data_IF_437412747206
#
_entry.id   IF_437412747206
#
_cell.length_a   1.000
_cell.length_b   1.000
_cell.length_c   1.000
_cell.angle_alpha   90.00
_cell.angle_beta   90.00
_cell.angle_gamma   90.00
#
_symmetry.space_group_name_H-M   'P 1'
#
loop_
_entity.id
_entity.type
_entity.pdbx_description
1 polymer ?
#
# COMPACT_ATOMS: atom_id res chain seq x y z
N UNK A 1 -19.71 -1.99 -22.97
CA UNK A 1 -20.03 -2.96 -21.35
C UNK A 1 -19.10 -4.12 -21.15
N UNK A 2 -18.57 -4.28 -20.36
CA UNK A 2 -17.94 -5.62 -20.07
C UNK A 2 -18.76 -6.45 -20.33
N UNK A 3 -18.13 -7.86 -20.77
CA UNK A 3 -18.97 -9.00 -20.73
C UNK A 3 -19.47 -9.21 -19.37
N UNK A 4 -20.68 -10.07 -19.29
CA UNK A 4 -21.19 -10.13 -18.03
C UNK A 4 -20.20 -11.55 -17.45
N UNK A 5 -19.63 -12.34 -18.39
CA UNK A 5 -18.83 -13.41 -17.42
C UNK A 5 -17.57 -12.70 -16.73
N UNK A 6 -17.14 -11.47 -17.25
CA UNK A 6 -15.92 -10.80 -17.17
C UNK A 6 -16.28 -10.29 -15.75
N UNK A 7 -17.65 -9.91 -15.26
CA UNK A 7 -17.91 -9.07 -14.26
C UNK A 7 -18.31 -9.91 -12.86
N UNK A 8 -18.39 -11.16 -13.48
CA UNK A 8 -18.93 -12.00 -12.54
C UNK A 8 -17.88 -12.90 -11.78
N UNK A 9 -16.88 -12.58 -12.83
CA UNK A 9 -15.52 -13.46 -12.52
C UNK A 9 -14.98 -12.44 -11.23
N UNK A 10 -14.76 -11.21 -11.87
CA UNK A 10 -14.39 -10.16 -11.17
C UNK A 10 -14.58 -10.21 -9.51
N UNK A 11 -15.83 -10.56 -9.70
CA UNK A 11 -16.99 -9.99 -8.03
C UNK A 11 -16.91 -11.32 -7.10
N UNK A 12 -16.76 -12.21 -8.36
CA UNK A 12 -16.49 -13.40 -7.33
C UNK A 12 -14.82 -13.28 -6.18
N UNK A 13 -14.06 -13.09 -7.77
CA UNK A 13 -12.62 -12.62 -6.43
C UNK A 13 -12.65 -11.75 -5.21
N UNK A 14 -13.58 -10.58 -5.77
CA UNK A 14 -13.46 -9.58 -4.56
C UNK A 14 -14.10 -10.10 -3.69
N UNK A 15 -15.19 -10.55 -3.68
CA UNK A 15 -16.04 -11.27 -2.81
C UNK A 15 -15.27 -12.43 -1.70
N UNK A 16 -14.49 -13.36 -2.45
CA UNK A 16 -13.78 -13.86 -1.94
C UNK A 16 -12.40 -13.23 -1.01
N UNK A 17 -11.60 -12.41 -1.50
CA UNK A 17 -10.86 -11.51 -0.75
C UNK A 17 -11.74 -10.94 0.47
N UNK A 18 -12.70 -10.46 0.41
CA UNK A 18 -13.47 -9.74 1.37
C UNK A 18 -14.15 -10.61 2.73
N UNK A 19 -14.52 -11.38 2.10
CA UNK A 19 -14.97 -12.82 3.31
C UNK A 19 -13.14 -14.10 4.06
N UNK A 20 -12.45 -13.69 3.29
CA UNK A 20 -11.10 -14.37 3.59
C UNK A 20 -10.82 -15.50 3.26
N UNK A 21 -11.50 -16.06 1.94
CA UNK A 21 -11.32 -17.17 1.36
C UNK A 21 -9.99 -16.58 0.28
N UNK A 22 -8.92 -15.98 0.90
CA UNK A 22 -7.64 -15.37 -0.11
C UNK A 22 -6.72 -16.93 -1.01
N UNK A 23 -6.98 -17.58 -0.26
CA UNK A 23 -6.29 -19.07 -1.77
C UNK A 23 -7.72 -19.11 -2.80
N UNK A 24 -8.62 -18.63 -2.57
CA UNK A 24 -9.75 -18.50 -3.29
C UNK A 24 -9.90 -17.61 -4.44
N UNK A 25 -9.63 -16.72 -3.67
CA UNK A 25 -9.29 -15.09 -3.77
C UNK A 25 -7.99 -15.21 -5.15
N UNK A 26 -7.13 -15.18 -5.07
CA UNK A 26 -5.99 -15.34 -5.65
C UNK A 26 -5.92 -16.17 -7.20
N UNK A 27 -6.47 -17.54 -6.80
CA UNK A 27 -7.01 -18.58 -7.93
C UNK A 27 -8.01 -17.54 -9.21
N UNK A 28 -9.14 -17.20 -9.00
CA UNK A 28 -9.99 -16.30 -9.29
C UNK A 28 -9.40 -15.39 -9.95
N UNK A 29 -9.23 -14.45 -9.44
CA UNK A 29 -7.57 -13.23 -9.85
C UNK A 29 -7.13 -13.60 -10.80
N UNK A 30 -6.44 -14.73 -10.77
CA UNK A 30 -5.42 -15.33 -11.89
C UNK A 30 -6.12 -15.36 -13.02
N UNK A 31 -7.13 -16.39 -12.98
CA UNK A 31 -8.00 -16.63 -13.70
C UNK A 31 -8.58 -15.76 -14.71
N UNK A 32 -8.93 -14.78 -13.84
CA UNK A 32 -9.84 -13.53 -14.66
C UNK A 32 -8.06 -12.40 -15.42
N UNK A 33 -6.72 -12.57 -15.20
CA UNK A 33 -6.09 -11.66 -15.31
C UNK A 33 -5.74 -12.49 -16.73
N UNK A 34 -5.82 -14.16 -16.68
CA UNK A 34 -5.35 -14.60 -18.00
C UNK A 34 -6.23 -15.02 -18.95
N UNK A 35 -7.69 -14.78 -18.62
CA UNK A 35 -9.42 -15.00 -19.46
C UNK A 35 -8.93 -13.75 -20.28
N UNK A 36 -8.84 -12.20 -19.79
CA UNK A 36 -9.50 -10.91 -19.99
C UNK A 36 -8.41 -10.30 -19.78
N UNK A 37 -7.00 -10.38 -20.79
CA UNK A 37 -6.10 -9.82 -21.12
C UNK A 37 -6.53 -8.21 -21.59
N UNK A 38 -7.65 -7.69 -21.95
CA UNK A 38 -7.38 -6.17 -22.23
C UNK A 38 -8.85 -5.74 -21.12
N UNK A 39 -8.71 -6.04 -20.62
CA UNK A 39 -9.72 -5.77 -19.45
C UNK A 39 -9.00 -4.48 -19.28
N UNK A 40 -10.28 -3.50 -18.51
CA UNK A 40 -10.09 -2.60 -17.69
C UNK A 40 -9.97 -2.39 -16.13
N UNK A 41 -10.41 -3.81 -16.20
CA UNK A 41 -10.23 -4.11 -14.41
C UNK A 41 -9.33 -5.10 -14.55
N UNK A 42 -8.12 -4.86 -15.61
CA UNK A 42 -6.75 -5.99 -15.04
C UNK A 42 -5.99 -5.24 -13.85
N UNK A 43 -6.19 -3.91 -13.25
CA UNK A 43 -5.49 -3.38 -12.17
C UNK A 43 -6.08 -3.58 -10.97
N UNK A 44 -7.47 -4.27 -11.05
CA UNK A 44 -8.36 -4.27 -9.96
C UNK A 44 -7.88 -5.85 -9.60
N UNK A 45 -8.29 -6.40 -10.22
CA UNK A 45 -7.58 -7.46 -10.21
C UNK A 45 -5.90 -8.26 -9.52
N UNK A 46 -5.14 -7.59 -10.11
CA UNK A 46 -3.63 -7.78 -9.61
C UNK A 46 -3.63 -6.80 -8.36
N UNK A 47 -4.44 -5.80 -7.76
CA UNK A 47 -4.26 -5.19 -6.73
C UNK A 47 -5.08 -6.58 -5.83
N UNK A 48 -6.13 -7.04 -6.44
CA UNK A 48 -6.95 -8.09 -5.60
C UNK A 48 -6.01 -9.09 -5.58
N UNK A 49 -4.90 -9.69 -5.82
CA UNK A 49 -4.24 -10.91 -6.14
C UNK A 49 -3.14 -10.42 -5.16
N UNK A 50 -2.21 -9.20 -5.65
CA UNK A 50 -1.45 -8.64 -4.29
C UNK A 50 -1.83 -8.80 -2.91
N UNK A 51 -3.13 -8.12 -2.63
CA UNK A 51 -3.77 -8.36 -1.46
C UNK A 51 -4.37 -10.14 -0.85
N UNK A 52 -4.30 -10.98 -1.72
CA UNK A 52 -4.78 -12.02 -1.42
C UNK A 52 -3.64 -12.86 -0.95
N UNK A 53 -2.48 -12.39 -1.60
CA UNK A 53 -0.85 -13.12 -1.51
C UNK A 53 -0.49 -12.25 0.17
N UNK A 54 -0.79 -11.06 0.04
CA UNK A 54 -0.33 -10.54 1.63
C UNK A 54 -0.98 -10.74 2.68
N UNK A 55 -1.91 -11.23 2.53
CA UNK A 55 -2.72 -12.29 3.76
C UNK A 55 -2.20 -13.05 4.11
N UNK A 56 -2.09 -14.25 3.07
CA UNK A 56 -1.38 -15.21 3.23
C UNK A 56 0.28 -15.20 3.42
N UNK A 57 0.80 -13.84 3.89
CA UNK A 57 1.88 -13.86 4.64
C UNK A 57 3.11 -13.90 3.24
N UNK A 58 2.48 -14.37 1.91
CA UNK A 58 3.04 -14.25 0.82
C UNK A 58 3.55 -12.94 0.38
N UNK A 59 4.26 -12.30 1.50
CA UNK A 59 4.81 -11.08 1.32
C UNK A 59 5.56 -10.86 -0.28
N UNK A 60 6.45 -11.35 -0.88
CA UNK A 60 7.47 -11.57 -1.47
C UNK A 60 6.31 -11.61 -3.53
N UNK A 61 5.61 -12.32 -2.97
CA UNK A 61 4.68 -12.70 -3.76
C UNK A 61 3.94 -11.39 -4.11
N UNK A 62 2.81 -10.75 -2.93
CA UNK A 62 2.45 -9.82 -2.94
C UNK A 62 3.27 -8.38 -3.59
N UNK A 63 4.27 -8.40 -3.66
CA UNK A 63 5.10 -7.49 -3.47
C UNK A 63 5.40 -7.16 -5.40
N UNK A 64 5.59 -8.51 -5.94
CA UNK A 64 5.76 -8.56 -7.04
C UNK A 64 4.03 -8.46 -8.29
N UNK A 65 2.75 -8.85 -7.65
CA UNK A 65 1.92 -7.98 -7.89
C UNK A 65 1.46 -6.66 -7.90
N UNK A 66 1.52 -6.03 -6.96
CA UNK A 66 1.39 -5.03 -6.86
C UNK A 66 2.65 -3.77 -7.65
N UNK A 67 3.95 -4.21 -7.95
CA UNK A 67 4.70 -4.05 -9.02
C UNK A 67 4.61 -3.63 -10.12
N UNK A 68 3.56 -4.59 -10.82
CA UNK A 68 2.69 -4.83 -12.23
C UNK A 68 1.95 -3.44 -11.79
N UNK A 69 1.14 -2.88 -11.03
CA UNK A 69 0.49 -1.50 -10.89
C UNK A 69 1.28 -0.60 -11.54
N UNK A 70 2.63 -0.40 -11.35
CA UNK A 70 3.69 0.52 -11.82
C UNK A 70 4.67 0.65 -13.12
N UNK A 71 4.79 1.45 -14.20
CA UNK A 71 4.77 1.84 -15.33
C UNK A 71 6.47 1.26 -15.03
N UNK A 72 6.92 0.38 -16.21
CA UNK A 72 8.12 -0.39 -16.23
C UNK A 72 9.23 0.91 -16.83
N UNK A 73 9.36 2.43 -16.87
CA UNK A 73 10.34 2.88 -17.11
C UNK A 73 9.55 4.05 -15.93
N UNK A 74 10.15 4.60 -15.41
CA UNK A 74 10.33 6.15 -13.96
C UNK A 74 11.03 6.49 -14.63
N UNK A 75 11.08 7.73 -15.71
CA UNK A 75 12.01 8.91 -16.65
C UNK A 75 11.25 9.70 -16.64
N UNK A 76 10.44 9.80 -15.65
CA UNK A 76 9.45 11.49 -15.92
C UNK A 76 9.08 11.27 -14.06
N UNK A 77 9.16 13.13 -14.06
CA UNK A 77 8.33 13.39 -12.85
C UNK A 77 6.89 12.45 -12.99
N UNK A 78 7.09 11.60 -11.70
CA UNK A 78 5.93 10.40 -11.78
C UNK A 78 5.15 10.97 -10.74
N UNK A 79 3.44 11.05 -11.44
CA UNK A 79 2.16 11.88 -10.30
C UNK A 79 1.93 10.28 -10.57
N UNK A 80 1.77 10.07 -9.12
CA UNK A 80 0.97 8.74 -8.88
C UNK A 80 -0.32 8.77 -8.82
N UNK A 81 -1.46 7.71 -9.90
CA UNK A 81 -2.70 7.70 -9.49
C UNK A 81 -3.16 6.96 -8.93
N UNK A 82 -4.34 6.92 -8.22
CA UNK A 82 -4.58 5.66 -7.38
C UNK A 82 -4.10 4.55 -6.81
N UNK A 83 -4.31 4.05 -8.38
CA UNK A 83 -3.37 2.36 -8.42
C UNK A 83 -2.30 2.27 -7.78
N UNK A 84 -1.66 3.25 -8.78
CA UNK A 84 0.12 3.32 -8.49
C UNK A 84 0.62 4.21 -6.97
N UNK A 85 0.08 4.75 -6.06
CA UNK A 85 -0.79 4.87 -4.78
C UNK A 85 -0.58 3.88 -3.80
N UNK A 86 -1.96 3.42 -3.81
CA UNK A 86 -2.09 2.25 -3.09
C UNK A 86 -1.27 1.04 -3.55
N UNK A 87 -0.51 0.80 -4.80
CA UNK A 87 0.38 -0.71 -4.86
C UNK A 87 1.41 -0.25 -4.12
N UNK A 88 2.56 0.85 -4.12
CA UNK A 88 3.62 1.59 -3.38
C UNK A 88 3.56 1.54 -2.05
N UNK A 89 2.25 1.74 -1.33
CA UNK A 89 1.92 1.90 0.18
C UNK A 89 2.09 0.26 0.35
N UNK A 90 1.52 -0.60 -0.44
CA UNK A 90 1.55 -2.19 0.37
C UNK A 90 2.56 -2.88 -0.06
N UNK A 91 3.18 -2.30 -1.14
CA UNK A 91 4.57 -2.95 -0.85
C UNK A 91 5.67 -2.47 -0.16
N UNK A 92 5.20 -1.66 0.20
CA UNK A 92 5.77 -1.03 2.01
C UNK A 92 5.62 -1.74 3.05
N UNK A 93 4.37 -1.45 3.14
CA UNK A 93 3.57 -2.48 4.24
C UNK A 93 4.29 -4.20 4.25
N UNK A 94 4.36 -4.73 3.04
CA UNK A 94 4.93 -5.68 2.54
C UNK A 94 6.74 -6.30 3.03
N UNK A 95 7.35 -5.02 2.37
CA UNK A 95 8.53 -4.77 3.06
C UNK A 95 8.61 -4.54 4.64
N UNK A 96 7.66 -4.01 5.40
CA UNK A 96 7.80 -3.83 6.53
C UNK A 96 7.67 -4.94 7.57
N UNK A 97 6.83 -6.07 6.81
CA UNK A 97 6.63 -7.45 7.55
C UNK A 97 7.67 -8.30 7.16
N UNK A 98 8.83 -8.21 6.15
CA UNK A 98 9.70 -8.94 5.39
C UNK A 98 11.01 -8.06 5.88
N UNK A 99 10.98 -7.34 7.10
CA UNK A 99 12.01 -6.47 7.99
C UNK A 99 12.85 -5.71 7.09
N UNK A 100 12.43 -5.15 5.63
CA UNK A 100 13.64 -4.95 4.82
C UNK A 100 13.47 -3.29 4.96
N UNK A 101 13.60 -2.75 6.11
CA UNK A 101 12.81 -1.34 6.69
C UNK A 101 13.40 0.11 5.64
N UNK A 102 14.68 -0.49 4.64
CA UNK A 102 15.70 0.41 3.89
C UNK A 102 14.49 0.77 2.73
N UNK A 103 14.46 -0.45 1.97
CA UNK A 103 13.44 -0.45 1.08
C UNK A 103 11.98 -0.20 1.35
N UNK A 104 11.47 -0.52 2.34
CA UNK A 104 9.91 0.14 3.01
C UNK A 104 10.12 1.56 2.83
N UNK A 105 10.97 2.23 3.70
CA UNK A 105 11.17 3.79 3.87
C UNK A 105 11.01 4.08 2.27
N UNK A 106 11.85 3.47 1.64
CA UNK A 106 11.95 4.22 -0.33
C UNK A 106 10.49 4.15 -0.80
N UNK A 107 9.69 3.04 -0.61
CA UNK A 107 8.04 2.82 -0.92
C UNK A 107 7.07 4.04 -0.59
N UNK A 108 7.61 4.37 0.88
CA UNK A 108 6.59 5.04 1.65
C UNK A 108 7.35 6.49 0.97
N UNK A 109 8.30 7.04 0.75
CA UNK A 109 9.15 8.59 0.43
C UNK A 109 8.89 8.45 -0.62
N UNK A 110 8.46 7.68 -1.81
CA UNK A 110 7.69 7.49 -2.99
C UNK A 110 6.66 8.07 -3.05
N UNK A 111 5.40 7.50 -2.44
CA UNK A 111 4.20 7.93 -2.04
C UNK A 111 4.03 9.36 -1.35
N UNK A 112 4.83 9.68 -0.59
CA UNK A 112 4.92 11.22 0.17
C UNK A 112 5.00 12.01 -0.77
N UNK A 113 6.26 11.29 -1.98
CA UNK A 113 6.57 12.81 -2.96
C UNK A 113 5.56 13.16 -3.73
N UNK A 114 5.08 11.87 -4.30
CA UNK A 114 4.52 11.40 -5.55
C UNK A 114 3.06 11.10 -5.59
N UNK A 115 2.19 11.68 -4.59
CA UNK A 115 0.88 11.13 -4.88
C UNK A 115 -0.31 12.78 -4.89
N UNK A 116 0.58 13.39 -4.76
CA UNK A 116 -0.22 14.68 -5.28
C UNK A 116 -1.55 14.69 -5.45
N UNK A 117 -2.51 14.81 -4.37
CA UNK A 117 -4.48 14.80 -4.38
C UNK A 117 -4.55 13.64 -3.49
N UNK A 118 -3.28 12.85 -3.02
CA UNK A 118 -3.82 11.61 -1.79
C UNK A 118 -3.18 11.93 -1.02
N UNK A 119 -4.06 13.01 0.06
CA UNK A 119 -3.54 13.83 0.99
C UNK A 119 -3.58 12.31 2.68
N UNK A 120 -4.65 11.69 2.50
CA UNK A 120 -4.52 10.66 3.21
C UNK A 120 -3.56 9.47 2.99
N UNK A 121 -2.87 9.23 1.76
CA UNK A 121 -1.85 8.11 1.63
C UNK A 121 -0.63 8.76 1.84
N UNK A 122 -0.47 10.26 1.56
CA UNK A 122 0.58 11.01 2.01
C UNK A 122 1.07 11.02 3.74
N UNK A 123 -0.27 10.81 4.37
CA UNK A 123 -0.22 11.06 5.74
C UNK A 123 -0.20 9.72 6.12
N UNK A 124 -0.30 8.55 5.63
CA UNK A 124 -0.19 7.10 5.83
C UNK A 124 1.57 6.91 5.56
N UNK A 125 1.75 7.35 4.71
CA UNK A 125 3.20 6.82 4.43
C UNK A 125 4.19 8.12 5.21
N UNK A 126 3.92 8.87 5.57
CA UNK A 126 5.12 9.36 6.41
C UNK A 126 4.68 9.21 8.13
N UNK A 127 3.54 8.32 8.42
CA UNK A 127 3.32 7.80 9.56
C UNK A 127 4.28 6.76 9.59
N UNK A 128 4.26 5.79 8.63
CA UNK A 128 5.10 4.56 8.96
C UNK A 128 6.35 4.78 8.48
N UNK A 129 6.89 5.94 7.91
CA UNK A 129 8.60 6.51 8.16
C UNK A 129 8.20 6.46 9.55
N UNK A 130 7.99 7.43 10.26
CA UNK A 130 7.96 7.50 11.72
C UNK A 130 8.21 6.63 12.34
N UNK A 131 7.73 4.96 12.15
CA UNK A 131 7.44 3.98 12.87
C UNK A 131 8.37 2.94 12.03
N UNK A 132 9.17 3.26 11.40
CA UNK A 132 10.22 2.45 11.17
C UNK A 132 11.33 3.35 11.14
N UNK A 133 11.36 4.57 11.47
CA UNK A 133 12.70 5.19 12.88
C UNK A 133 12.56 4.82 14.18
N UNK A 134 11.54 4.67 14.43
CA UNK A 134 11.33 4.25 16.24
C UNK A 134 11.53 2.68 15.96
N UNK A 135 11.71 1.63 15.27
CA UNK A 135 12.29 0.60 14.86
C UNK A 135 13.38 0.74 15.17
N UNK A 136 14.19 1.69 14.51
CA UNK A 136 15.57 1.75 14.25
C UNK A 136 16.10 2.61 15.48
N UNK A 137 15.08 3.03 17.02
CA UNK A 137 15.75 3.44 17.53
C UNK A 137 15.91 5.14 17.91
N UNK A 138 15.42 5.90 16.45
CA UNK A 138 15.53 7.33 15.99
C UNK A 138 14.56 7.76 16.45
N UNK A 139 14.19 8.14 18.17
CA UNK A 139 13.12 8.62 18.47
C UNK A 139 13.21 10.32 18.16
N UNK A 140 14.47 10.96 17.79
CA UNK A 140 14.08 11.97 17.32
C UNK A 140 13.45 12.74 15.84
N UNK A 141 14.32 11.56 14.78
CA UNK A 141 13.64 11.76 13.67
C UNK A 141 12.21 11.42 13.37
N UNK A 142 11.83 10.21 14.26
CA UNK A 142 10.65 9.92 14.17
C UNK A 142 9.87 10.43 14.94
N UNK A 143 9.52 11.56 15.92
CA UNK A 143 9.38 12.60 16.39
C UNK A 143 9.30 13.47 15.36
N UNK A 144 10.05 13.77 14.63
CA UNK A 144 9.42 14.97 13.37
C UNK A 144 8.94 14.67 12.63
N UNK A 145 9.11 13.08 11.89
CA UNK A 145 7.64 12.38 11.04
C UNK A 145 6.59 12.39 11.75
N UNK A 146 6.12 12.38 12.93
CA UNK A 146 5.05 12.43 13.75
C UNK A 146 4.46 13.79 13.57
N UNK A 147 4.97 15.00 14.07
CA UNK A 147 4.77 16.18 14.03
C UNK A 147 4.32 16.68 12.91
N UNK A 148 5.53 15.96 11.37
CA UNK A 148 4.94 16.13 10.43
C UNK A 148 3.62 16.12 9.82
N UNK A 149 3.28 14.47 10.40
CA UNK A 149 2.02 14.08 10.14
C UNK A 149 1.10 15.24 10.04
N UNK A 150 0.92 15.45 11.75
CA UNK A 150 0.22 16.30 12.46
C UNK A 150 0.00 17.90 11.64
N UNK A 151 1.18 18.16 11.31
CA UNK A 151 0.76 19.78 10.86
C UNK A 151 0.55 19.76 9.25
N UNK A 152 1.16 18.96 8.52
CA UNK A 152 0.51 18.68 6.96
C UNK A 152 -0.90 17.59 6.91
N UNK A 153 -1.14 17.14 7.44
CA UNK A 153 -2.38 16.43 7.12
C UNK A 153 -3.55 15.95 8.48
N UNK A 154 -3.52 17.26 9.06
CA UNK A 154 -4.16 17.25 10.53
C UNK A 154 -5.87 16.73 10.20
N UNK A 155 -6.21 16.83 9.58
CA UNK A 155 -7.61 16.29 9.15
C UNK A 155 -7.71 14.39 9.24
N UNK A 156 -6.55 14.06 9.17
CA UNK A 156 -6.43 12.43 8.85
C UNK A 156 -6.29 11.83 10.47
N UNK A 157 -7.11 10.68 9.88
CA UNK A 157 -6.81 9.42 11.11
C UNK A 157 -5.03 8.85 11.28
N UNK A 158 -4.30 9.07 10.34
CA UNK A 158 -2.84 9.35 10.28
C UNK A 158 -2.41 10.04 11.53
N UNK A 159 -2.95 11.64 11.61
CA UNK A 159 -2.53 12.42 12.52
C UNK A 159 -3.16 12.37 13.83
N UNK A 160 -4.28 11.64 14.12
CA UNK A 160 -4.35 11.23 15.60
C UNK A 160 -3.90 10.01 15.55
N UNK A 161 -3.15 9.06 14.96
CA UNK A 161 -2.04 8.07 15.41
C UNK A 161 -1.16 8.56 15.54
N UNK A 162 -0.31 9.59 14.58
CA UNK A 162 1.05 10.13 15.09
C UNK A 162 0.68 10.89 16.25
N UNK A 163 0.11 11.84 16.70
CA UNK A 163 -0.26 12.13 18.14
C UNK A 163 0.26 11.28 19.12
N UNK A 164 -0.42 10.03 19.20
CA UNK A 164 -0.18 9.25 20.22
C UNK A 164 0.82 8.54 20.41
N UNK A 165 1.59 8.23 19.12
CA UNK A 165 3.19 8.25 18.99
C UNK A 165 3.95 9.43 19.39
N UNK A 166 3.71 10.42 19.33
CA UNK A 166 4.79 11.44 20.40
C UNK A 166 4.12 11.42 21.38
N UNK A 167 2.88 10.75 22.39
CA UNK A 167 3.03 11.17 23.50
C UNK A 167 3.69 9.87 24.17
N UNK A 168 3.69 8.78 23.66
CA UNK A 168 4.63 7.55 23.66
C UNK A 168 5.63 7.70 24.04
N UNK A 169 6.83 8.49 22.96
CA UNK A 169 7.88 8.77 22.49
C UNK A 169 7.76 9.56 24.16
N UNK A 170 7.41 10.44 24.69
CA UNK A 170 8.02 11.43 25.48
C UNK A 170 7.32 10.80 26.51
N UNK A 171 6.76 9.83 27.27
CA UNK A 171 6.44 9.10 28.39
C UNK A 171 7.27 8.13 28.66
N UNK A 172 8.01 7.33 27.08
CA UNK A 172 8.94 6.37 27.60
C UNK A 172 10.50 6.71 27.18
N UNK A 173 10.97 7.91 27.20
CA UNK A 173 11.93 8.29 27.80
C UNK A 173 12.81 8.75 29.18
#
# INVERSE_FOLDING_TARGET
>A
QPDLAESILLRLAETQNLTGEYEAAEKSYILFIKTYTQSQWLRNARYGTGYALEKQEKYQKAINEYRQLLPADIKKKLKLDKWMVQGRYQMGECLLNLQQYDKAMGEFVSVDTNAQGYPDWQAKAVLEMGRILLIKNDKEQASSRMKEVIKRFPKTTAATVAQKYLDEIRTGG
#
